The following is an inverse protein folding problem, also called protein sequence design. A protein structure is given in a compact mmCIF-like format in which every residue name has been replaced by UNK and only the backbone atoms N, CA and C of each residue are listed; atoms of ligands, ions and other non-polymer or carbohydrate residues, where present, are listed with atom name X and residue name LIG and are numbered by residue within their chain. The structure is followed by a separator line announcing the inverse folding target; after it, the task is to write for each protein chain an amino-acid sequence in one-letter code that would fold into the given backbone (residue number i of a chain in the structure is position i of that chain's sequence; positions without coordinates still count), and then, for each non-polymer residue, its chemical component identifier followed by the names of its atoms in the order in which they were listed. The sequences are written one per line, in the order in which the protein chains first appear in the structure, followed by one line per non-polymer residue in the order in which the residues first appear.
data_IF_766341595537
#
_entry.id   IF_766341595537
#
_cell.length_a   1.000
_cell.length_b   1.000
_cell.length_c   1.000
_cell.angle_alpha   90.00
_cell.angle_beta   90.00
_cell.angle_gamma   90.00
#
_symmetry.space_group_name_H-M   'P 1'
#
loop_
_entity.id
_entity.type
_entity.pdbx_description
1 polymer ?
#
# COMPACT_ATOMS: atom_id res chain seq x y z
N UNK A 1 -2.98 -5.90 -21.47
CA UNK A 1 -3.14 -4.54 -20.84
C UNK A 1 -3.64 -4.41 -19.43
N UNK A 2 -2.62 -3.89 -18.39
CA UNK A 2 -3.07 -4.10 -17.12
C UNK A 2 -4.45 -3.26 -16.82
N UNK A 3 -5.41 -3.69 -16.18
CA UNK A 3 -6.50 -2.72 -15.88
C UNK A 3 -6.10 -1.00 -15.22
N UNK A 4 -7.06 -0.31 -15.64
CA UNK A 4 -6.22 1.00 -15.03
C UNK A 4 -6.40 1.31 -13.73
N UNK A 5 -5.45 1.65 -12.57
CA UNK A 5 -6.02 1.95 -11.18
C UNK A 5 -7.08 3.17 -10.85
N UNK A 6 -7.82 2.84 -10.08
CA UNK A 6 -8.38 3.85 -9.24
C UNK A 6 -7.86 4.23 -7.63
N UNK A 7 -7.37 4.73 -7.02
CA UNK A 7 -6.64 5.53 -5.70
C UNK A 7 -7.87 5.49 -4.30
N UNK A 8 -7.63 5.38 -3.56
CA UNK A 8 -8.88 5.20 -2.64
C UNK A 8 -7.98 5.96 -1.09
N UNK A 9 -8.55 7.41 -1.21
CA UNK A 9 -7.60 8.25 -0.03
C UNK A 9 -6.98 9.60 -0.87
N UNK A 10 -7.00 10.98 -1.18
CA UNK A 10 -6.42 11.40 -1.77
C UNK A 10 -5.27 12.61 -0.92
N UNK A 11 -5.20 12.07 0.42
CA UNK A 11 -4.23 12.62 1.22
C UNK A 11 -2.81 12.31 0.61
N UNK A 12 -1.43 12.66 1.60
CA UNK A 12 -0.03 12.88 1.68
C UNK A 12 0.19 11.82 0.80
N UNK A 13 -0.13 10.38 1.11
CA UNK A 13 0.47 8.96 0.94
C UNK A 13 -0.06 8.98 -0.47
N UNK A 14 -1.05 9.51 -1.20
CA UNK A 14 -1.88 9.11 -2.35
C UNK A 14 -0.83 9.46 -3.70
N UNK A 15 0.22 10.60 -3.25
CA UNK A 15 0.72 11.84 -3.74
C UNK A 15 2.12 10.79 -4.36
N UNK A 16 2.40 10.06 -3.46
CA UNK A 16 3.82 8.88 -3.51
C UNK A 16 3.24 7.96 -4.09
N UNK A 17 2.05 7.42 -4.03
CA UNK A 17 1.58 6.64 -4.94
C UNK A 17 1.29 6.48 -6.31
N UNK A 18 0.58 7.66 -6.45
CA UNK A 18 0.10 8.28 -8.24
C UNK A 18 1.95 8.33 -8.59
N UNK A 19 2.69 8.65 -7.97
CA UNK A 19 4.42 8.73 -8.78
C UNK A 19 4.79 6.93 -8.83
N UNK A 20 4.66 6.24 -7.75
CA UNK A 20 5.11 5.61 -8.11
C UNK A 20 4.71 4.45 -9.02
N UNK A 21 3.07 4.49 -9.37
CA UNK A 21 2.14 3.61 -10.09
C UNK A 21 2.49 4.24 -11.63
N UNK A 22 2.71 5.72 -11.29
CA UNK A 22 3.32 5.96 -13.00
C UNK A 22 4.43 5.50 -13.59
N UNK A 23 5.60 5.44 -12.76
CA UNK A 23 6.58 4.59 -12.91
C UNK A 23 6.68 3.55 -13.55
N UNK A 24 5.92 2.82 -12.73
CA UNK A 24 5.91 1.34 -12.95
C UNK A 24 4.56 1.02 -14.27
N UNK A 25 4.73 1.75 -15.33
CA UNK A 25 3.63 1.92 -15.95
C UNK A 25 2.28 1.72 -15.86
N UNK A 26 1.58 1.92 -14.74
CA UNK A 26 -0.01 2.62 -14.72
C UNK A 26 -0.93 2.95 -15.35
N UNK A 27 -2.05 3.28 -15.84
CA UNK A 27 -2.76 3.80 -15.77
C UNK A 27 -3.57 4.12 -14.63
N UNK A 28 -3.72 5.62 -14.14
CA UNK A 28 -4.62 5.93 -13.34
C UNK A 28 -5.49 6.51 -13.71
N UNK A 29 -7.09 6.16 -13.43
CA UNK A 29 -8.39 6.55 -13.74
C UNK A 29 -8.92 7.96 -13.29
N UNK A 30 -8.80 7.76 -11.54
CA UNK A 30 -8.67 8.98 -10.84
C UNK A 30 -8.66 8.41 -8.76
N UNK A 31 -9.34 9.34 -8.25
CA UNK A 31 -9.19 9.09 -6.88
C UNK A 31 -10.43 9.15 -6.45
N UNK A 32 -11.09 8.04 -5.20
CA UNK A 32 -12.01 8.11 -4.79
C UNK A 32 -11.57 8.75 -3.08
N UNK A 33 -12.47 10.06 -2.44
CA UNK A 33 -12.03 10.11 -1.46
C UNK A 33 -13.55 10.59 -0.82
N UNK A 34 -13.40 11.39 0.22
CA UNK A 34 -14.46 12.33 1.30
C UNK A 34 -15.25 12.80 0.06
N UNK A 35 -16.77 13.41 0.46
CA UNK A 35 -18.12 13.72 -0.63
C UNK A 35 -17.52 15.48 -0.83
N UNK A 36 -16.69 15.75 -0.08
CA UNK A 36 -16.24 17.51 0.04
C UNK A 36 -15.34 17.68 -0.50
N UNK A 37 -14.72 16.45 -0.81
CA UNK A 37 -13.13 16.34 -2.01
C UNK A 37 -13.41 16.61 -3.61
N UNK A 38 -14.74 16.32 -3.52
CA UNK A 38 -14.67 15.29 -4.72
C UNK A 38 -15.03 16.56 -6.11
N UNK A 39 -13.89 16.94 -6.92
CA UNK A 39 -13.70 17.89 -8.10
C UNK A 39 -12.08 17.82 -7.82
N UNK A 40 -11.79 18.13 -6.48
CA UNK A 40 -10.18 18.71 -6.06
C UNK A 40 -9.70 18.17 -6.79
N UNK A 41 -8.41 18.40 -6.77
CA UNK A 41 -7.54 17.75 -7.65
C UNK A 41 -6.18 17.52 -6.73
N UNK A 42 -5.45 16.62 -6.99
CA UNK A 42 -4.45 16.14 -5.68
C UNK A 42 -2.82 16.54 -5.55
N UNK A 43 -3.08 15.49 -7.50
CA UNK A 43 -1.71 16.30 -8.10
C UNK A 43 -2.12 16.60 -9.97
N UNK A 44 -1.23 17.34 -10.42
CA UNK A 44 -1.78 18.12 -11.51
C UNK A 44 -2.38 17.08 -12.32
N UNK A 45 -3.53 16.82 -13.08
CA UNK A 45 -4.16 15.95 -13.70
C UNK A 45 -4.74 14.33 -12.91
N UNK A 46 -4.30 14.74 -11.80
CA UNK A 46 -5.55 13.52 -10.72
C UNK A 46 -6.45 14.22 -9.89
N UNK A 47 -7.68 13.99 -10.51
CA UNK A 47 -8.70 14.83 -9.57
C UNK A 47 -9.31 13.62 -8.70
N UNK A 48 -10.01 13.86 -7.78
CA UNK A 48 -11.38 13.01 -7.00
C UNK A 48 -12.56 13.28 -7.86
N UNK A 49 -12.57 11.86 -8.32
CA UNK A 49 -13.49 11.31 -9.53
C UNK A 49 -14.92 11.13 -8.53
N UNK A 50 -15.00 10.46 -7.34
CA UNK A 50 -16.17 10.40 -6.50
C UNK A 50 -15.70 9.41 -5.36
N UNK A 51 -16.60 9.33 -4.61
CA UNK A 51 -16.50 8.66 -2.83
C UNK A 51 -16.31 6.75 -3.16
N UNK A 52 -15.60 6.72 -1.91
CA UNK A 52 -15.76 5.18 -1.69
C UNK A 52 -16.98 4.48 -2.02
N UNK A 53 -18.32 4.95 -1.52
CA UNK A 53 -19.44 4.51 -2.44
C UNK A 53 -19.52 4.39 -3.26
N UNK A 54 -18.77 4.33 -4.17
CA UNK A 54 -18.89 4.45 -6.06
C UNK A 54 -18.29 3.50 -6.34
N UNK A 55 -17.20 2.58 -5.01
CA UNK A 55 -16.56 1.36 -5.30
C UNK A 55 -17.61 0.43 -6.66
N UNK A 56 -18.51 0.19 -5.94
CA UNK A 56 -19.43 -1.04 -6.85
C UNK A 56 -19.62 -0.68 -8.03
N UNK A 57 -19.23 1.21 -8.78
CA UNK A 57 -19.07 0.96 -10.53
C UNK A 57 -18.06 0.94 -11.02
N UNK A 58 -17.30 0.66 -9.77
CA UNK A 58 -16.20 0.78 -10.66
C UNK A 58 -15.39 -0.81 -10.73
N UNK A 59 -15.79 -1.71 -9.93
CA UNK A 59 -15.19 -3.28 -10.16
C UNK A 59 -15.08 -4.30 -11.62
N UNK A 60 -15.53 -4.01 -12.59
CA UNK A 60 -15.19 -4.56 -13.85
C UNK A 60 -14.08 -4.10 -14.41
N UNK A 61 -14.13 -2.80 -14.43
CA UNK A 61 -13.17 -1.84 -14.97
C UNK A 61 -11.90 -1.61 -14.52
N UNK A 62 -11.70 -1.21 -13.19
CA UNK A 62 -10.40 -1.11 -12.58
C UNK A 62 -10.00 -2.27 -11.29
N UNK A 63 -8.87 -1.54 -11.13
CA UNK A 63 -8.23 -2.57 -9.74
C UNK A 63 -7.54 -1.43 -8.66
N UNK A 64 -8.10 -1.27 -7.76
CA UNK A 64 -8.50 -0.31 -6.63
C UNK A 64 -6.64 -0.68 -6.12
N UNK A 65 -6.24 0.42 -5.43
CA UNK A 65 -5.19 0.80 -4.66
C UNK A 65 -5.68 1.66 -3.54
N UNK A 66 -5.82 1.56 -2.06
CA UNK A 66 -5.94 1.98 -1.18
C UNK A 66 -4.67 3.04 -0.23
N UNK A 67 -4.87 4.49 -0.74
CA UNK A 67 -3.67 5.08 -0.30
C UNK A 67 -4.11 6.08 1.02
N UNK A 68 -4.94 5.59 1.37
CA UNK A 68 -5.26 6.26 3.23
C UNK A 68 -4.37 5.07 3.87
N UNK A 69 -3.28 6.31 4.34
CA UNK A 69 -1.95 5.42 5.67
C UNK A 69 -2.85 5.85 6.65
N UNK A 70 -1.78 4.98 7.46
CA UNK A 70 -2.44 5.26 9.07
C UNK A 70 -0.98 5.71 10.00
N UNK A 71 -0.93 6.28 11.33
CA UNK A 71 -0.01 5.88 12.05
C UNK A 71 -0.84 5.16 13.40
N UNK A 72 -1.39 5.49 14.50
CA UNK A 72 -2.15 4.69 15.40
C UNK A 72 -3.24 4.22 15.36
N UNK A 73 -4.22 3.92 14.03
CA UNK A 73 -5.53 3.34 14.06
C UNK A 73 -5.79 3.37 12.29
N UNK A 74 -5.34 1.74 11.86
CA UNK A 74 -5.58 1.20 10.74
C UNK A 74 -6.98 1.05 10.76
N UNK A 75 -8.17 1.72 11.53
CA UNK A 75 -9.71 0.88 10.68
C UNK A 75 -10.21 1.42 10.23
N UNK A 76 -9.53 2.42 8.82
CA UNK A 76 -10.47 3.10 8.39
C UNK A 76 -9.73 2.30 6.97
N UNK A 77 -8.46 2.16 7.04
CA UNK A 77 -8.20 1.49 5.75
C UNK A 77 -8.63 -0.13 5.45
N UNK A 78 -8.79 -0.72 6.63
CA UNK A 78 -9.00 -1.90 6.81
C UNK A 78 -10.83 -2.00 6.33
N UNK A 79 -11.48 -1.03 6.90
CA UNK A 79 -13.02 -0.58 6.14
C UNK A 79 -13.04 -0.43 4.62
N UNK A 80 -11.81 0.10 4.45
CA UNK A 80 -12.42 0.53 2.86
C UNK A 80 -11.53 -0.93 2.20
N UNK A 81 -10.38 -1.86 2.56
CA UNK A 81 -10.13 -2.93 2.26
C UNK A 81 -11.16 -3.66 2.06
N UNK A 82 -11.94 -3.80 2.97
CA UNK A 82 -13.27 -5.37 3.11
C UNK A 82 -14.54 -4.18 2.20
N UNK A 83 -14.61 -3.30 1.75
CA UNK A 83 -15.48 -2.78 1.30
C UNK A 83 -15.16 -3.12 -0.85
N UNK A 84 -14.04 -3.14 -0.70
CA UNK A 84 -13.80 -3.56 -1.95
C UNK A 84 -13.91 -4.64 -2.25
N UNK A 85 -13.18 -5.52 -1.48
CA UNK A 85 -13.17 -7.18 -1.37
C UNK A 85 -15.21 -7.32 -1.23
N UNK A 86 -15.98 -7.04 -1.02
CA UNK A 86 -17.27 -7.18 -0.56
C UNK A 86 -17.98 -7.01 -2.05
N UNK A 87 -17.84 -5.72 -2.42
CA UNK A 87 -17.92 -5.46 -3.76
C UNK A 87 -17.65 -6.11 -5.09
N UNK A 88 -16.81 -7.08 -3.87
CA UNK A 88 -16.02 -7.95 -5.60
C UNK A 88 -14.90 -7.61 -6.78
N UNK A 89 -14.56 -6.13 -5.97
CA UNK A 89 -13.39 -5.55 -6.77
C UNK A 89 -11.70 -6.40 -6.35
N UNK A 90 -11.03 -5.77 -7.21
CA UNK A 90 -9.22 -6.47 -7.32
C UNK A 90 -8.65 -5.21 -6.48
N UNK A 91 -8.18 -5.74 -5.68
CA UNK A 91 -6.85 -4.68 -5.32
C UNK A 91 -5.65 -5.06 -6.04
N UNK A 92 -4.35 -3.93 -6.49
CA UNK A 92 -3.50 -3.83 -7.05
C UNK A 92 -2.11 -4.14 -6.04
N UNK A 93 -1.62 -4.91 -6.62
CA UNK A 93 -0.06 -4.33 -5.39
C UNK A 93 0.59 -3.88 -6.58
N UNK A 94 1.00 -2.62 -5.94
CA UNK A 94 2.34 -1.27 -6.32
C UNK A 94 3.62 -1.39 -6.24
N UNK A 95 4.11 -1.66 -7.02
CA UNK A 95 5.74 -2.09 -6.40
C UNK A 95 6.18 -0.44 -7.79
N UNK A 96 6.88 0.30 -6.34
CA UNK A 96 7.87 1.46 -7.50
C UNK A 96 8.64 0.28 -8.23
N UNK A 97 9.04 1.24 -9.56
CA UNK A 97 10.06 0.81 -9.99
C UNK A 97 11.63 0.43 -9.69
N UNK A 98 11.94 1.75 -8.99
CA UNK A 98 13.37 1.69 -7.93
C UNK A 98 13.57 0.59 -7.20
N UNK A 99 12.23 0.07 -6.35
CA UNK A 99 12.21 -0.91 -5.06
C UNK A 99 12.96 -2.08 -6.00
N UNK A 100 13.49 -2.82 -5.20
CA UNK A 100 13.98 -4.14 -5.53
C UNK A 100 13.00 -5.02 -4.08
N UNK A 101 12.19 -6.15 -4.87
CA UNK A 101 11.66 -7.43 -4.64
C UNK A 101 12.48 -8.12 -4.52
N UNK A 102 12.91 -9.07 -3.96
CA UNK A 102 13.61 -10.36 -4.34
C UNK A 102 12.32 -11.31 -5.18
N UNK A 103 12.97 -11.90 -6.27
CA UNK A 103 12.18 -13.17 -6.98
C UNK A 103 11.78 -14.20 -5.46
N UNK A 104 12.18 -14.37 -4.77
CA UNK A 104 12.00 -15.07 -3.50
C UNK A 104 11.43 -14.89 -2.66
N UNK A 105 10.52 -14.08 -2.43
CA UNK A 105 9.76 -12.51 -1.32
C UNK A 105 9.05 -12.68 -2.22
N UNK A 106 7.12 -13.43 -1.09
CA UNK A 106 5.99 -12.99 -1.61
C UNK A 106 5.54 -11.42 -1.35
N UNK A 107 4.88 -11.04 -1.42
CA UNK A 107 3.25 -9.88 -1.47
C UNK A 107 2.35 -10.02 -1.60
N UNK A 108 1.79 -9.84 -0.65
CA UNK A 108 -0.04 -10.00 -0.90
C UNK A 108 -1.15 -8.80 -1.79
N UNK A 109 -1.73 -9.10 -1.96
CA UNK A 109 -2.46 -8.50 -2.75
C UNK A 109 -3.00 -6.58 -1.52
N UNK A 110 -2.89 -5.76 -2.74
CA UNK A 110 -3.29 -4.55 -2.34
C UNK A 110 -1.98 -3.58 -1.79
N UNK A 111 -0.75 -4.62 -1.23
CA UNK A 111 0.33 -3.93 -1.24
C UNK A 111 0.89 -3.49 -1.78
N UNK A 112 1.65 -1.65 -1.31
CA UNK A 112 2.11 -0.98 -2.08
C UNK A 112 3.85 -0.66 -1.26
N UNK A 113 4.64 -0.88 -2.08
CA UNK A 113 6.45 -0.86 -2.51
C UNK A 113 6.36 0.10 -2.62
N UNK A 114 6.89 1.20 -2.02
CA UNK A 114 7.48 2.49 -2.63
C UNK A 114 8.93 2.76 -3.22
N UNK A 115 9.26 3.87 -3.59
CA UNK A 115 10.75 3.80 -4.18
C UNK A 115 12.00 3.38 -2.95
N UNK A 116 13.06 2.84 -3.67
CA UNK A 116 14.16 2.39 -2.77
C UNK A 116 13.97 1.49 -1.61
N UNK A 117 12.78 0.67 -1.79
CA UNK A 117 12.38 0.10 -0.70
C UNK A 117 13.50 -1.41 -0.75
N UNK A 118 13.52 -1.71 -0.11
CA UNK A 118 14.64 -3.40 -0.50
C UNK A 118 13.65 -4.39 0.55
N UNK A 119 13.28 -5.40 -0.39
CA UNK A 119 12.44 -7.05 0.15
C UNK A 119 12.98 -7.99 -0.02
N UNK A 120 14.10 -8.66 0.78
CA UNK A 120 14.74 -9.65 0.68
C UNK A 120 14.14 -11.18 0.45
N UNK A 121 15.26 -11.83 0.11
CA UNK A 121 15.06 -13.70 -0.41
C UNK A 121 14.29 -14.45 1.35
N UNK A 122 13.04 -14.68 0.97
CA UNK A 122 12.34 -15.47 1.41
C UNK A 122 11.24 -14.52 2.77
N UNK A 123 11.36 -13.20 2.44
CA UNK A 123 10.80 -12.32 3.16
C UNK A 123 9.05 -12.51 2.45
N UNK A 124 8.14 -12.72 3.57
CA UNK A 124 6.62 -12.59 3.35
C UNK A 124 5.82 -11.59 3.74
N UNK A 125 5.49 -10.55 2.97
CA UNK A 125 4.69 -9.53 3.45
C UNK A 125 3.26 -9.84 2.75
N UNK A 126 2.55 -9.44 3.69
CA UNK A 126 0.55 -9.42 3.86
C UNK A 126 0.11 -8.51 2.95
N UNK A 127 -1.56 -9.00 3.51
CA UNK A 127 -2.37 -7.88 2.41
C UNK A 127 -2.03 -6.31 3.01
N UNK A 128 -2.46 -5.74 2.05
CA UNK A 128 -3.02 -4.23 2.31
C UNK A 128 -1.41 -3.55 2.96
N UNK A 129 -1.00 -4.16 3.02
CA UNK A 129 0.59 -3.48 3.63
C UNK A 129 1.47 -2.33 3.03
N UNK A 130 1.44 -0.58 3.54
CA UNK A 130 2.46 -0.15 3.44
C UNK A 130 3.90 -0.29 3.89
N UNK A 131 5.00 -0.41 2.54
CA UNK A 131 6.23 -0.52 2.63
C UNK A 131 6.62 0.64 2.11
N UNK A 132 6.57 1.85 3.22
CA UNK A 132 7.31 3.07 2.72
C UNK A 132 8.91 3.29 1.89
N UNK A 133 8.74 4.44 1.34
CA UNK A 133 10.10 5.14 0.78
C UNK A 133 11.18 4.06 2.08
N UNK A 134 12.14 4.28 1.13
CA UNK A 134 13.92 3.46 1.91
C UNK A 134 12.95 2.50 2.51
N UNK A 135 12.59 1.80 2.92
CA UNK A 135 12.08 0.51 4.29
C UNK A 135 12.99 -0.45 3.45
N UNK A 136 14.05 -1.10 4.68
CA UNK A 136 14.86 -2.66 4.18
C UNK A 136 13.71 -3.89 5.08
N UNK A 137 13.22 -4.85 3.78
CA UNK A 137 13.19 -5.82 4.84
C UNK A 137 13.69 -6.77 4.40
N UNK A 138 14.93 -7.47 5.28
CA UNK A 138 15.80 -8.48 5.18
C UNK A 138 15.00 -10.09 5.43
N UNK A 139 16.14 -10.95 5.03
CA UNK A 139 15.89 -12.09 4.42
C UNK A 139 14.94 -13.15 5.79
N UNK A 140 13.78 -13.71 5.20
CA UNK A 140 13.11 -14.60 5.92
C UNK A 140 12.20 -13.78 6.90
N UNK A 141 12.20 -12.40 6.76
CA UNK A 141 11.04 -11.51 7.72
C UNK A 141 9.80 -11.82 7.49
N UNK A 142 8.91 -12.05 8.28
CA UNK A 142 7.17 -12.01 7.90
C UNK A 142 6.64 -10.65 8.55
N UNK A 143 5.67 -10.03 7.81
CA UNK A 143 5.20 -8.76 7.98
C UNK A 143 3.50 -9.28 8.04
N UNK A 144 2.96 -9.12 8.54
CA UNK A 144 1.42 -9.44 8.57
C UNK A 144 0.77 -8.65 8.00
N UNK A 145 -0.48 -8.48 7.61
CA UNK A 145 -1.65 -8.17 6.92
C UNK A 145 -1.68 -7.07 7.69
N UNK A 146 -2.19 -5.88 6.75
CA UNK A 146 -2.92 -4.39 7.07
C UNK A 146 -1.62 -3.52 7.82
N UNK A 147 -0.16 -4.00 7.77
CA UNK A 147 0.87 -2.96 8.58
C UNK A 147 1.44 -1.86 7.60
N UNK A 148 1.88 -0.90 8.17
CA UNK A 148 2.88 0.40 7.67
C UNK A 148 4.14 0.12 8.46
N UNK A 149 5.08 0.22 7.64
CA UNK A 149 6.27 -0.50 7.81
C UNK A 149 6.56 1.11 6.93
N UNK A 150 6.86 2.28 8.07
CA UNK A 150 7.21 3.50 7.72
C UNK A 150 8.67 4.38 7.25
N UNK A 151 8.96 5.18 6.82
CA UNK A 151 9.68 5.54 6.03
C UNK A 151 10.95 5.48 6.95
N UNK A 152 12.00 4.68 5.97
CA UNK A 152 13.29 4.11 5.82
C UNK A 152 13.87 3.39 7.39
N UNK A 153 12.56 2.36 7.88
CA UNK A 153 12.62 1.54 8.93
C UNK A 153 13.21 0.02 7.94
N UNK A 154 14.11 -0.51 9.48
CA UNK A 154 14.76 -1.22 8.97
C UNK A 154 14.19 -2.18 9.82
N UNK A 155 14.04 -3.96 8.70
CA UNK A 155 13.22 -5.32 9.36
C UNK A 155 14.40 -6.34 9.43
N UNK A 156 15.08 -6.22 10.61
CA UNK A 156 16.15 -7.37 10.09
C UNK A 156 15.83 -8.69 10.09
N UNK A 157 16.79 -9.67 9.58
CA UNK A 157 16.63 -11.24 8.97
C UNK A 157 15.45 -12.18 10.19
N UNK A 158 14.42 -12.73 9.70
CA UNK A 158 13.97 -13.37 11.13
C UNK A 158 12.84 -12.84 11.86
N UNK A 159 13.19 -11.58 11.60
CA UNK A 159 11.54 -10.73 12.13
C UNK A 159 10.51 -10.95 12.01
N UNK A 160 9.53 -11.03 12.91
CA UNK A 160 7.86 -11.26 13.05
C UNK A 160 7.05 -10.49 13.14
N UNK A 161 6.44 -9.74 12.15
CA UNK A 161 5.02 -8.20 12.45
C UNK A 161 3.94 -9.08 12.40
N UNK A 162 3.41 -8.75 13.50
CA UNK A 162 1.31 -9.27 13.48
C UNK A 162 1.07 -8.54 13.19
N UNK A 163 -0.12 -8.67 12.52
CA UNK A 163 -1.45 -7.60 11.67
C UNK A 163 -1.26 -6.71 12.42
N UNK A 164 -1.89 -5.19 11.47
CA UNK A 164 -1.68 -3.98 11.70
C UNK A 164 -0.94 -3.15 12.85
N UNK A 165 -0.05 -3.65 12.29
CA UNK A 165 1.06 -2.66 13.44
C UNK A 165 1.45 -1.90 12.54
N UNK A 166 2.07 -0.70 13.26
CA UNK A 166 2.72 0.28 12.15
C UNK A 166 4.27 0.13 13.17
N UNK A 167 4.99 0.34 12.19
CA UNK A 167 6.20 0.62 12.85
C UNK A 167 6.96 1.96 12.09
N UNK A 168 7.40 2.70 13.14
CA UNK A 168 7.67 4.00 12.86
C UNK A 168 9.00 4.20 11.92
N UNK A 169 8.77 5.86 11.59
CA UNK A 169 10.11 6.13 10.87
C UNK A 169 11.56 6.01 11.31
N UNK A 170 12.28 5.27 10.43
CA UNK A 170 13.26 5.19 10.89
C UNK A 170 14.19 3.88 12.14
N UNK A 171 13.20 3.71 12.49
CA UNK A 171 13.05 2.23 13.61
C UNK A 171 13.91 1.46 12.93
N UNK A 172 14.86 0.69 14.03
CA UNK A 172 15.21 -0.82 13.60
C UNK A 172 14.93 -1.65 14.44
N UNK A 173 14.58 -2.85 13.98
CA UNK A 173 14.02 -3.91 14.86
C UNK A 173 15.48 -5.04 14.32
N UNK A 174 16.15 -5.43 15.79
CA UNK A 174 17.36 -7.00 15.82
C UNK A 174 16.88 -7.68 15.35
N UNK A 175 17.13 -8.44 14.75
CA UNK A 175 17.29 -10.09 13.98
C UNK A 175 16.39 -10.97 15.06
N UNK A 176 15.06 -11.70 14.61
CA UNK A 176 14.34 -12.49 15.13
C UNK A 176 13.49 -11.66 16.27
N UNK A 177 13.50 -10.72 16.18
CA UNK A 177 12.27 -9.60 17.06
C UNK A 177 11.05 -10.19 16.61
N UNK A 178 10.09 -10.29 17.38
CA UNK A 178 8.66 -10.66 17.42
C UNK A 178 7.81 -9.24 17.88
N UNK A 179 7.02 -8.72 17.34
CA UNK A 179 6.46 -7.32 17.17
C UNK A 179 4.52 -7.76 17.04
N UNK A 180 3.74 -7.21 18.46
CA UNK A 180 2.81 -7.03 17.85
C UNK A 180 2.19 -8.87 18.14
N UNK A 181 0.90 -9.36 18.75
CA UNK A 181 0.52 -10.48 18.46
C UNK A 181 -1.10 -10.44 19.08
#
# INVERSE_FOLDING_TARGET
MNKPLILIGGGGHCKSVIEAAEIAGYSILGILDMPEDVGNEVLPGYKVIGTDDDIPTYVDQVEFVITVGFIMNPIIRIKIFNKVKEAGGKLATVVASTALVSKYATIGEGTVVLHHAFVNASAKVGKNVIINTFVNIEHDAEIGDQCHISTGAMINGECKIGERVFVGSQSVLANCITVGG
#
